data_IF_096954478423
#
_entry.id   IF_096954478423
#
_cell.length_a   1.000
_cell.length_b   1.000
_cell.length_c   1.000
_cell.angle_alpha   90.00
_cell.angle_beta   90.00
_cell.angle_gamma   90.00
#
_symmetry.space_group_name_H-M   'P 1'
#
loop_
_entity.id
_entity.type
_entity.pdbx_description
1 polymer ?
#
# COMPACT_ATOMS: atom_id res chain seq x y z
N UNK A 1 2.10 0.73 -12.39
CA UNK A 1 2.13 1.47 -11.57
C UNK A 1 2.73 1.17 -9.85
N UNK A 2 4.10 1.59 -8.50
CA UNK A 2 3.89 1.06 -7.84
C UNK A 2 3.36 1.81 -6.89
N UNK A 3 3.45 1.20 -5.79
CA UNK A 3 3.16 2.21 -4.49
C UNK A 3 3.97 2.18 -3.75
N UNK A 4 4.20 2.76 -2.88
CA UNK A 4 5.36 3.12 -1.92
C UNK A 4 4.92 4.12 -0.92
N UNK A 5 5.47 3.93 0.42
CA UNK A 5 5.14 4.70 1.72
C UNK A 5 6.55 5.46 1.86
N UNK A 6 6.47 6.88 1.70
CA UNK A 6 7.38 7.80 2.17
C UNK A 6 7.19 7.88 3.93
N UNK A 7 8.61 8.15 4.61
CA UNK A 7 8.66 8.75 5.81
C UNK A 7 8.89 9.97 5.47
N UNK A 8 8.44 11.21 6.21
CA UNK A 8 8.30 12.24 5.82
C UNK A 8 8.12 13.02 7.18
N UNK A 9 9.03 13.58 8.00
CA UNK A 9 9.23 13.84 9.61
C UNK A 9 8.64 12.67 10.40
N UNK A 10 9.01 11.56 10.62
CA UNK A 10 8.37 10.36 11.07
C UNK A 10 7.16 10.03 10.70
N UNK A 11 6.64 10.71 9.57
CA UNK A 11 4.66 10.81 9.37
C UNK A 11 5.02 10.13 7.59
N UNK A 12 4.00 9.01 7.80
CA UNK A 12 4.06 7.75 6.60
C UNK A 12 2.91 8.59 5.31
N UNK A 13 3.60 8.92 4.68
CA UNK A 13 2.62 9.06 3.65
C UNK A 13 2.71 8.12 2.45
N UNK A 14 1.50 7.79 2.02
CA UNK A 14 1.22 6.48 0.99
C UNK A 14 1.57 7.59 -0.54
N UNK A 15 2.07 7.02 -1.69
CA UNK A 15 2.35 7.53 -2.40
C UNK A 15 2.41 6.54 -4.21
N UNK A 16 1.79 7.05 -4.81
CA UNK A 16 1.48 6.05 -6.73
C UNK A 16 2.50 6.91 -7.57
N UNK A 17 3.67 5.96 -7.88
CA UNK A 17 4.51 6.27 -8.91
C UNK A 17 4.53 5.34 -9.70
N UNK A 18 4.95 6.13 -11.23
CA UNK A 18 4.99 4.86 -12.70
C UNK A 18 6.20 4.92 -12.37
N UNK A 19 7.54 5.22 -12.16
CA UNK A 19 9.04 5.17 -12.20
C UNK A 19 9.36 4.69 -11.19
N UNK A 20 10.95 4.03 -10.94
CA UNK A 20 11.52 3.12 -10.14
C UNK A 20 11.58 3.68 -8.97
N UNK A 21 12.11 3.01 -7.61
CA UNK A 21 12.54 3.00 -6.44
C UNK A 21 13.51 4.00 -6.79
N UNK A 22 14.44 4.76 -6.93
CA UNK A 22 14.89 5.62 -7.11
C UNK A 22 15.06 6.61 -7.89
N UNK A 23 13.84 6.75 -8.86
CA UNK A 23 13.71 8.08 -9.24
C UNK A 23 12.44 8.85 -7.95
N UNK A 24 11.68 7.63 -7.44
CA UNK A 24 10.62 8.00 -6.32
C UNK A 24 11.26 8.73 -5.42
N UNK A 25 12.68 7.87 -4.46
CA UNK A 25 13.16 8.58 -4.01
C UNK A 25 14.18 9.67 -4.22
N UNK A 26 14.22 10.45 -5.51
CA UNK A 26 14.87 11.29 -6.05
C UNK A 26 14.06 12.44 -5.73
N UNK A 27 12.80 12.18 -6.48
CA UNK A 27 11.49 12.72 -6.33
C UNK A 27 11.23 13.32 -5.03
N UNK A 28 11.32 12.71 -4.02
CA UNK A 28 10.92 12.43 -2.39
C UNK A 28 12.23 13.86 -1.77
N UNK A 29 13.16 13.21 -2.15
CA UNK A 29 14.02 14.14 -1.30
C UNK A 29 14.57 15.76 -2.35
N UNK A 30 14.12 15.89 -3.25
CA UNK A 30 14.05 16.85 -4.13
C UNK A 30 12.77 18.07 -3.36
N UNK A 31 11.85 17.12 -3.24
CA UNK A 31 10.28 17.90 -2.59
C UNK A 31 10.19 18.49 -0.97
N UNK A 32 11.05 17.04 -0.27
CA UNK A 32 11.08 17.43 1.36
C UNK A 32 12.51 17.27 1.92
N UNK A 33 13.30 17.18 1.13
CA UNK A 33 14.78 17.51 1.69
C UNK A 33 15.54 16.87 2.75
N UNK A 34 16.04 16.84 3.57
CA UNK A 34 16.49 16.45 5.31
C UNK A 34 15.27 15.38 5.82
N UNK A 35 13.67 15.66 5.35
CA UNK A 35 12.62 15.45 6.30
C UNK A 35 12.35 14.05 5.51
N UNK A 36 12.70 13.47 3.91
CA UNK A 36 12.49 12.73 3.72
C UNK A 36 13.59 11.14 4.42
N UNK A 37 12.94 10.79 5.08
CA UNK A 37 13.55 9.69 5.76
C UNK A 37 14.06 8.33 4.66
N UNK A 38 13.21 8.16 4.00
CA UNK A 38 13.16 7.06 2.48
C UNK A 38 11.79 6.03 2.66
N UNK A 39 11.61 4.97 2.31
CA UNK A 39 10.34 3.91 2.10
C UNK A 39 10.18 3.36 2.89
N UNK A 40 8.70 3.10 3.49
CA UNK A 40 8.62 1.46 4.29
C UNK A 40 8.03 1.08 3.39
N UNK A 41 7.53 -0.14 3.65
CA UNK A 41 6.33 -1.12 3.80
C UNK A 41 5.07 -0.39 3.41
N UNK A 42 4.54 -0.42 2.88
CA UNK A 42 3.04 -0.32 2.95
C UNK A 42 2.07 -0.58 3.70
N UNK A 43 1.28 0.10 4.46
CA UNK A 43 0.90 -0.46 6.05
C UNK A 43 -0.06 -1.32 5.05
N UNK A 44 -0.12 -2.46 6.76
CA UNK A 44 -1.17 -3.92 5.85
C UNK A 44 -2.60 -3.50 5.68
N UNK A 45 -3.28 -2.24 6.67
CA UNK A 45 -4.42 -1.70 6.56
C UNK A 45 -4.66 -0.71 4.92
N UNK A 46 -3.65 -0.15 4.71
CA UNK A 46 -3.87 0.42 3.49
C UNK A 46 -4.07 -0.42 2.37
N UNK A 47 -3.02 -1.48 2.29
CA UNK A 47 -2.99 -2.59 1.20
C UNK A 47 -4.35 -3.31 1.18
N UNK A 48 -4.81 -3.45 2.51
CA UNK A 48 -6.10 -4.39 2.71
C UNK A 48 -7.26 -3.27 2.03
N UNK A 49 -7.56 -1.92 2.27
CA UNK A 49 -8.40 -1.11 1.97
C UNK A 49 -8.64 -1.05 0.68
N UNK A 50 -7.09 -1.07 -0.09
CA UNK A 50 -7.44 -0.66 -1.30
C UNK A 50 -7.88 -2.16 -2.36
N UNK A 51 -7.66 -3.09 -1.49
CA UNK A 51 -7.54 -4.13 -2.70
C UNK A 51 -9.36 -5.18 -2.36
N UNK A 52 -9.93 -4.33 -1.01
CA UNK A 52 -11.72 -4.62 -0.35
C UNK A 52 -12.14 -3.76 -1.45
N UNK A 53 -11.90 -2.20 -2.26
CA UNK A 53 -11.76 -1.46 -3.02
C UNK A 53 -12.04 -1.92 -4.28
N UNK A 54 -11.01 -2.73 -4.30
CA UNK A 54 -10.89 -3.70 -5.90
C UNK A 54 -11.84 -4.24 -5.86
N UNK A 55 -12.36 -5.53 -4.87
CA UNK A 55 -13.37 -6.17 -4.81
C UNK A 55 -15.03 -5.66 -5.00
N UNK A 56 -15.32 -4.97 -4.48
CA UNK A 56 -16.03 -4.12 -4.37
C UNK A 56 -16.47 -3.29 -5.73
N UNK A 57 -15.96 -2.45 -6.22
CA UNK A 57 -15.56 -1.59 -7.16
C UNK A 57 -15.71 -2.05 -7.95
N UNK A 58 -14.56 -3.12 -8.56
CA UNK A 58 -13.37 -3.11 -9.63
C UNK A 58 -14.42 -4.72 -9.95
N UNK A 59 -15.13 -5.15 -9.45
CA UNK A 59 -15.37 -6.72 -8.99
C UNK A 59 -14.75 -7.95 -9.24
N UNK A 60 -13.35 -7.83 -8.66
CA UNK A 60 -12.46 -8.59 -9.06
C UNK A 60 -13.41 -10.17 -8.08
N UNK A 61 -12.23 -11.15 -9.02
CA UNK A 61 -13.50 -12.68 -8.65
C UNK A 61 -12.63 -13.00 -7.27
N UNK A 62 -13.94 -13.58 -5.84
CA UNK A 62 -13.49 -14.23 -5.16
C UNK A 62 -12.25 -15.19 -5.00
N UNK A 63 -11.63 -15.50 -6.18
CA UNK A 63 -10.74 -16.80 -6.47
C UNK A 63 -9.46 -15.54 -6.49
N UNK A 64 -9.36 -14.64 -7.21
CA UNK A 64 -7.76 -13.26 -7.66
C UNK A 64 -8.01 -12.89 -5.79
N UNK A 65 -9.15 -12.23 -5.18
CA UNK A 65 -9.08 -12.47 -3.90
C UNK A 65 -8.24 -12.78 -3.02
N UNK A 66 -8.53 -14.39 -3.38
CA UNK A 66 -8.11 -15.60 -2.00
C UNK A 66 -6.61 -15.61 -2.93
N UNK A 67 -6.32 -15.66 -4.00
CA UNK A 67 -5.07 -16.09 -4.49
C UNK A 67 -3.91 -14.95 -4.19
N UNK A 68 -4.02 -13.37 -4.18
CA UNK A 68 -3.76 -12.19 -3.52
C UNK A 68 -3.61 -12.07 -2.10
N UNK A 69 -4.46 -12.80 -1.40
CA UNK A 69 -4.47 -13.31 -0.03
C UNK A 69 -3.35 -14.23 0.39
N UNK A 70 -3.31 -15.18 -0.27
CA UNK A 70 -1.76 -16.03 -0.18
C UNK A 70 -0.72 -15.40 -0.59
N UNK A 71 -0.40 -14.61 -1.26
CA UNK A 71 0.70 -13.89 -1.67
C UNK A 71 1.47 -12.88 -0.46
N UNK A 72 0.10 -12.83 0.50
CA UNK A 72 0.75 -11.58 1.42
C UNK A 72 0.91 -12.41 3.00
N UNK A 73 2.33 -11.62 3.52
CA UNK A 73 2.69 -12.84 4.85
C UNK A 73 1.99 -11.68 5.71
N UNK A 74 0.90 -11.08 5.66
CA UNK A 74 0.19 -10.55 6.60
C UNK A 74 -1.27 -10.54 6.20
N UNK A 75 -1.50 -11.99 5.98
CA UNK A 75 -2.85 -12.56 5.40
C UNK A 75 -4.08 -13.00 6.55
N UNK A 76 -3.44 -12.79 7.74
CA UNK A 76 -4.38 -13.08 9.10
C UNK A 76 -4.90 -11.76 9.65
N UNK A 77 -3.95 -10.98 9.25
CA UNK A 77 -4.39 -9.10 10.15
C UNK A 77 -5.73 -9.03 8.33
N UNK A 78 -4.74 -9.09 7.10
CA UNK A 78 -5.71 -8.54 6.32
C UNK A 78 -7.11 -8.92 6.27
N UNK A 79 -7.02 -10.47 6.61
CA UNK A 79 -8.59 -10.87 6.75
C UNK A 79 -9.58 -10.20 7.59
N UNK A 80 -9.03 -9.78 9.20
CA UNK A 80 -9.33 -9.15 10.07
C UNK A 80 -9.97 -7.76 9.46
N UNK A 81 -9.53 -7.02 8.99
CA UNK A 81 -9.62 -6.03 8.63
C UNK A 81 -11.06 -6.04 7.30
N UNK A 82 -10.93 -7.42 6.28
CA UNK A 82 -11.82 -7.27 5.69
C UNK A 82 -13.18 -8.14 5.89
N UNK A 83 -13.23 -8.72 7.31
CA UNK A 83 -14.54 -8.17 7.97
C UNK A 83 -14.95 -7.28 8.71
N UNK A 84 -14.26 -6.22 9.47
CA UNK A 84 -14.44 -5.10 9.67
C UNK A 84 -15.02 -4.09 8.57
N UNK A 85 -14.43 -4.44 7.51
CA UNK A 85 -15.13 -3.61 6.58
C UNK A 85 -16.27 -4.25 5.60
N UNK A 86 -16.47 -5.40 6.32
CA UNK A 86 -17.79 -5.83 5.85
C UNK A 86 -19.32 -5.79 6.77
N UNK A 87 -19.25 -4.85 7.74
CA UNK A 87 -19.73 -4.79 8.89
C UNK A 87 -20.40 -3.74 8.65
#
# INVERSE_FOLDING_TARGET
>A
MLQLTAIVDGKRATMLTEGSIAEAARSCRDRFGARFEGFAPIPTETKARSKWGEYREKQISREELEAWLKEQDDEKEIREIFNVLRG
#
